data_IF_248705250383
#
_entry.id   IF_248705250383
#
_cell.length_a   1.000
_cell.length_b   1.000
_cell.length_c   1.000
_cell.angle_alpha   90.00
_cell.angle_beta   90.00
_cell.angle_gamma   90.00
#
_symmetry.space_group_name_H-M   'P 1'
#
loop_
_entity.id
_entity.type
_entity.pdbx_description
1 polymer ?
#
# COMPACT_ATOMS: atom_id res chain seq x y z
N UNK A 1 23.34 -5.95 40.59
CA UNK A 1 22.85 -6.27 40.97
C UNK A 1 21.18 -6.64 40.36
N UNK A 2 20.56 -5.98 39.46
CA UNK A 2 19.40 -6.49 38.90
C UNK A 2 19.23 -7.48 37.65
N UNK A 3 20.65 -7.01 36.73
CA UNK A 3 21.25 -7.93 35.80
C UNK A 3 21.53 -9.17 36.97
N UNK A 4 22.12 -9.40 37.17
CA UNK A 4 22.85 -10.50 38.07
C UNK A 4 21.43 -11.68 38.71
N UNK A 5 20.89 -10.86 38.93
CA UNK A 5 19.58 -11.51 39.41
C UNK A 5 18.76 -11.99 38.15
N UNK A 6 18.52 -11.96 37.02
CA UNK A 6 17.97 -11.76 35.89
C UNK A 6 18.83 -13.00 35.25
N UNK A 7 20.23 -12.87 35.39
CA UNK A 7 21.07 -13.84 34.68
C UNK A 7 20.65 -15.65 35.54
N UNK A 8 20.52 -15.37 36.83
CA UNK A 8 20.47 -16.71 37.45
C UNK A 8 19.12 -17.43 37.35
N UNK A 9 18.36 -16.83 36.91
CA UNK A 9 16.90 -17.33 36.67
C UNK A 9 16.39 -17.45 35.02
N UNK A 10 17.31 -18.19 34.34
CA UNK A 10 17.11 -18.28 33.15
C UNK A 10 15.83 -18.41 32.45
N UNK A 11 14.92 -18.94 33.18
CA UNK A 11 13.28 -18.67 32.77
C UNK A 11 12.57 -17.48 32.77
N UNK A 12 13.08 -16.84 34.19
CA UNK A 12 12.41 -14.90 34.12
C UNK A 12 12.90 -14.20 33.23
N UNK A 13 14.24 -14.72 32.67
CA UNK A 13 14.73 -13.84 31.13
C UNK A 13 14.17 -13.85 29.78
N UNK A 14 13.63 -15.08 30.21
CA UNK A 14 13.08 -16.11 28.72
C UNK A 14 11.47 -15.28 28.78
N UNK A 15 10.77 -15.38 30.22
CA UNK A 15 8.97 -14.49 29.83
C UNK A 15 9.17 -13.15 30.07
N UNK A 16 10.20 -12.25 30.48
CA UNK A 16 10.47 -10.42 30.52
C UNK A 16 10.90 -10.99 28.90
N UNK A 17 11.40 -11.83 28.54
CA UNK A 17 11.70 -11.07 26.32
C UNK A 17 10.66 -11.49 25.72
N UNK A 18 9.99 -12.34 26.25
CA UNK A 18 8.49 -12.93 25.44
C UNK A 18 7.98 -11.44 25.54
N UNK A 19 7.94 -11.27 27.05
CA UNK A 19 6.68 -10.08 27.01
C UNK A 19 6.91 -8.73 26.63
N UNK A 20 8.14 -8.13 26.67
CA UNK A 20 9.04 -7.14 26.21
C UNK A 20 8.61 -7.11 24.67
N UNK A 21 8.85 -8.38 23.59
CA UNK A 21 8.03 -8.56 22.41
C UNK A 21 7.05 -8.28 22.10
N UNK A 22 6.25 -9.04 23.28
CA UNK A 22 4.83 -8.89 23.14
C UNK A 22 4.31 -7.58 22.97
N UNK A 23 4.80 -7.04 24.13
CA UNK A 23 4.49 -5.12 24.51
C UNK A 23 4.90 -4.67 23.15
N UNK A 24 6.16 -4.84 22.78
CA UNK A 24 6.61 -4.30 21.67
C UNK A 24 5.96 -4.25 20.17
N UNK A 25 5.68 -5.69 20.23
CA UNK A 25 4.90 -6.12 18.95
C UNK A 25 3.55 -5.48 18.85
N UNK A 26 2.88 -6.05 20.03
CA UNK A 26 1.06 -5.52 20.49
C UNK A 26 0.92 -4.18 20.63
N UNK A 27 2.06 -3.45 21.37
CA UNK A 27 1.74 -1.86 21.29
C UNK A 27 2.14 -1.42 20.20
N UNK A 28 3.47 -1.66 19.70
CA UNK A 28 3.72 -1.23 18.33
C UNK A 28 3.07 -1.46 16.91
N UNK A 29 1.89 -2.67 17.22
CA UNK A 29 1.28 -3.20 16.00
C UNK A 29 0.30 -1.71 15.68
N UNK A 30 -0.37 -1.58 17.08
CA UNK A 30 -1.35 -0.45 17.03
C UNK A 30 -1.01 1.01 17.15
N UNK A 31 0.45 1.56 17.27
CA UNK A 31 0.88 2.83 17.22
C UNK A 31 1.17 2.80 16.12
N UNK A 32 2.09 2.22 15.26
CA UNK A 32 2.38 1.78 13.61
C UNK A 32 0.78 1.77 12.93
N UNK A 33 -0.15 1.11 13.37
CA UNK A 33 -1.79 1.52 12.41
C UNK A 33 -2.05 3.01 12.47
N UNK A 34 -2.13 3.04 14.03
CA UNK A 34 -2.70 4.40 13.99
C UNK A 34 -1.60 6.15 13.51
N UNK A 35 0.08 5.62 13.49
CA UNK A 35 0.68 6.72 12.45
C UNK A 35 0.91 6.50 11.17
N UNK A 36 1.11 5.43 10.59
CA UNK A 36 1.38 5.28 9.22
C UNK A 36 0.03 4.98 8.26
N UNK A 37 -0.86 4.79 8.64
CA UNK A 37 -2.31 5.00 8.00
C UNK A 37 -2.63 5.74 7.69
N UNK A 38 -2.83 7.12 8.45
CA UNK A 38 -2.83 8.66 8.02
C UNK A 38 -2.00 9.07 6.50
N UNK A 39 -0.12 9.03 7.45
CA UNK A 39 0.80 9.11 6.87
C UNK A 39 0.85 8.77 5.84
N UNK A 40 0.41 7.63 4.89
CA UNK A 40 0.82 6.24 3.91
C UNK A 40 -0.77 6.89 3.09
N UNK A 41 -1.85 7.41 3.44
CA UNK A 41 -3.24 7.82 3.28
C UNK A 41 -2.97 9.32 2.57
N UNK A 42 -2.00 10.04 2.82
CA UNK A 42 -1.79 11.61 2.79
C UNK A 42 -0.72 11.20 1.56
N UNK A 43 0.17 10.60 2.09
CA UNK A 43 1.32 10.73 0.82
C UNK A 43 0.69 10.02 -0.35
N UNK A 44 -0.02 8.83 -0.40
CA UNK A 44 -0.81 8.21 -1.69
C UNK A 44 -1.87 9.02 -2.25
N UNK A 45 -2.77 9.75 -1.58
CA UNK A 45 -3.28 10.65 -2.49
C UNK A 45 -2.53 11.68 -2.45
N UNK A 46 -1.52 12.34 -1.88
CA UNK A 46 -0.68 13.28 -2.72
C UNK A 46 0.06 13.18 -4.09
N UNK A 47 0.75 12.01 -4.13
CA UNK A 47 0.91 11.02 -5.71
C UNK A 47 0.32 10.92 -6.84
N UNK A 48 -1.39 10.33 -6.04
CA UNK A 48 -2.47 10.58 -7.00
C UNK A 48 -2.81 11.96 -7.26
N UNK A 49 -3.46 12.34 -6.86
CA UNK A 49 -3.38 14.01 -7.37
C UNK A 49 -2.54 14.59 -7.90
N UNK A 50 -1.17 14.48 -7.70
CA UNK A 50 0.02 14.90 -8.65
C UNK A 50 -0.02 13.89 -9.99
N UNK A 51 -0.38 12.46 -10.15
CA UNK A 51 -0.56 12.31 -11.19
C UNK A 51 -1.50 12.51 -11.82
N UNK A 52 -2.68 13.07 -11.43
CA UNK A 52 -4.06 13.00 -12.26
C UNK A 52 -3.98 14.92 -12.63
N UNK A 53 -3.07 15.71 -11.96
CA UNK A 53 -2.81 16.82 -12.35
C UNK A 53 -1.74 16.76 -13.68
N UNK A 54 -0.73 16.18 -13.32
CA UNK A 54 0.65 16.16 -14.48
C UNK A 54 -0.05 15.11 -15.73
N UNK A 55 -1.32 14.44 -15.40
CA UNK A 55 -1.31 13.73 -16.93
C UNK A 55 -2.90 13.63 -17.45
N UNK A 56 -3.16 14.30 -18.12
CA UNK A 56 -4.47 14.36 -18.46
C UNK A 56 -4.89 12.63 -19.04
N UNK A 57 -4.34 12.15 -19.36
CA UNK A 57 -4.55 10.48 -19.65
C UNK A 57 -4.91 9.27 -18.94
N UNK A 58 -4.39 9.64 -17.71
CA UNK A 58 -4.19 9.27 -15.97
C UNK A 58 -5.73 9.92 -15.12
N UNK A 59 -5.74 10.85 -15.69
CA UNK A 59 -6.78 11.72 -15.14
C UNK A 59 -8.00 11.06 -15.73
N UNK A 60 -7.85 11.15 -16.77
CA UNK A 60 -9.62 10.36 -17.53
C UNK A 60 -9.66 9.05 -17.08
N UNK A 61 -8.52 8.45 -16.68
CA UNK A 61 -8.50 6.95 -16.47
C UNK A 61 -9.07 6.88 -14.93
N UNK A 62 -8.63 6.97 -14.44
CA UNK A 62 -9.13 7.72 -12.65
C UNK A 62 -10.72 7.64 -13.02
N UNK A 63 -11.02 8.69 -13.43
CA UNK A 63 -12.02 9.18 -13.33
C UNK A 63 -13.59 8.61 -14.29
N UNK A 64 -12.76 7.51 -15.30
CA UNK A 64 -13.99 6.73 -15.46
C UNK A 64 -14.09 5.40 -14.81
N UNK A 65 -12.92 5.10 -13.83
CA UNK A 65 -13.17 4.12 -13.10
C UNK A 65 -13.65 4.31 -11.94
N UNK A 66 -13.69 5.98 -12.04
CA UNK A 66 -15.01 6.27 -10.67
C UNK A 66 -16.29 5.87 -11.08
N UNK A 67 -16.82 6.25 -12.12
CA UNK A 67 -18.15 6.25 -12.95
C UNK A 67 -18.86 4.87 -13.20
N UNK A 68 -17.92 3.77 -13.18
CA UNK A 68 -18.18 2.44 -13.10
C UNK A 68 -18.53 2.32 -11.22
N UNK A 69 -18.45 2.93 -10.81
CA UNK A 69 -18.61 2.35 -9.14
C UNK A 69 -17.93 2.12 -9.14
N UNK A 70 -16.47 1.18 -9.24
CA UNK A 70 -15.48 0.12 -9.40
C UNK A 70 -16.41 -0.83 -9.01
N UNK A 71 -17.14 -1.60 -9.88
CA UNK A 71 -17.43 -3.29 -9.39
C UNK A 71 -17.08 -4.03 -9.33
N UNK A 72 -15.53 -4.02 -9.40
CA UNK A 72 -14.75 -5.06 -9.44
C UNK A 72 -13.70 -5.00 -7.80
N UNK A 73 -14.65 -4.03 -6.88
CA UNK A 73 -13.98 -4.36 -5.98
C UNK A 73 -13.41 -5.26 -4.90
N UNK A 74 -14.40 -6.32 -4.94
CA UNK A 74 -14.22 -8.03 -4.76
C UNK A 74 -13.03 -8.23 -5.27
N UNK A 75 -12.59 -8.31 -6.71
CA UNK A 75 -11.90 -9.12 -7.63
C UNK A 75 -10.46 -8.22 -7.54
N UNK A 76 -10.83 -6.72 -7.18
CA UNK A 76 -9.35 -5.95 -7.24
C UNK A 76 -8.90 -6.34 -5.41
N UNK A 77 -9.29 -6.52 -4.36
CA UNK A 77 -9.30 -6.72 -3.20
C UNK A 77 -8.42 -8.31 -3.34
N UNK A 78 -8.97 -9.44 -3.76
CA UNK A 78 -8.23 -10.57 -4.08
C UNK A 78 -7.29 -10.55 -4.79
N UNK A 79 -6.88 -9.71 -5.89
CA UNK A 79 -5.99 -9.41 -7.15
C UNK A 79 -4.87 -8.45 -5.93
N UNK A 80 -5.37 -8.06 -4.82
CA UNK A 80 -4.12 -7.25 -3.85
C UNK A 80 -3.14 -7.94 -2.80
N UNK A 81 -4.28 -8.82 -2.59
CA UNK A 81 -3.86 -10.13 -1.60
C UNK A 81 -3.01 -11.09 -2.55
N UNK A 82 -3.07 -11.46 -3.30
CA UNK A 82 -2.52 -12.11 -4.09
C UNK A 82 -0.94 -11.48 -4.26
N UNK A 83 -1.31 -10.29 -4.90
CA UNK A 83 0.47 -9.67 -4.83
C UNK A 83 1.00 -9.43 -4.14
N UNK A 84 0.30 -9.01 -2.38
CA UNK A 84 0.47 -9.18 -1.77
C UNK A 84 1.88 -10.31 -1.03
N UNK A 85 0.89 -11.51 -1.89
CA UNK A 85 1.81 -12.65 -0.49
C UNK A 85 2.93 -12.75 -1.98
N UNK A 86 2.49 -12.55 -3.09
CA UNK A 86 4.35 -12.96 -4.17
C UNK A 86 5.04 -11.79 -3.71
N UNK A 87 4.80 -10.67 -3.66
CA UNK A 87 5.63 -9.68 -2.71
C UNK A 87 6.55 -10.25 -1.00
N UNK A 88 5.59 -10.67 -0.40
CA UNK A 88 6.06 -11.19 0.61
C UNK A 88 6.70 -12.58 0.19
N UNK A 89 6.50 -12.99 -0.41
CA UNK A 89 7.20 -14.51 -1.13
C UNK A 89 8.75 -13.82 -1.73
N UNK A 90 8.74 -13.05 -2.42
CA UNK A 90 9.93 -12.50 -2.73
C UNK A 90 10.97 -11.37 -1.94
N UNK A 91 9.91 -11.31 -1.16
CA UNK A 91 10.89 -10.74 0.32
C UNK A 91 11.74 -11.71 1.06
N UNK A 92 11.18 -12.72 1.77
CA UNK A 92 11.42 -14.00 1.55
C UNK A 92 12.62 -14.44 1.29
N UNK A 93 11.84 -14.62 -0.45
CA UNK A 93 13.29 -15.74 -1.15
C UNK A 93 14.62 -14.52 -0.80
N UNK A 94 14.69 -13.32 -1.32
CA UNK A 94 14.98 -12.72 -0.64
C UNK A 94 16.39 -12.27 0.55
N UNK A 95 15.81 -12.29 1.30
CA UNK A 95 16.14 -12.22 2.40
C UNK A 95 16.85 -13.59 3.11
N UNK A 96 16.20 -14.45 2.58
CA UNK A 96 17.17 -16.09 2.59
C UNK A 96 18.01 -16.01 2.20
N UNK A 97 18.12 -16.08 0.49
CA UNK A 97 19.10 -15.70 -0.10
C UNK A 97 20.40 -14.98 -0.10
N UNK A 98 19.83 -13.76 0.84
CA UNK A 98 21.06 -12.85 0.95
C UNK A 98 22.12 -13.40 2.02
N UNK A 99 21.10 -14.07 3.08
CA UNK A 99 21.71 -14.61 4.60
C UNK A 99 22.53 -15.79 4.14
N UNK A 100 22.04 -17.10 3.19
CA UNK A 100 23.09 -18.08 2.62
C UNK A 100 24.23 -17.85 2.14
N UNK A 101 24.18 -16.55 1.17
CA UNK A 101 25.29 -16.10 0.05
C UNK A 101 25.99 -15.24 1.19
N UNK A 102 25.41 -14.62 1.67
CA UNK A 102 26.40 -13.39 2.69
C UNK A 102 27.23 -14.59 3.62
N UNK A 103 26.35 -15.68 3.98
CA UNK A 103 27.62 -16.90 5.08
C UNK A 103 28.65 -17.30 4.15
N UNK A 104 28.31 -18.07 3.14
CA UNK A 104 29.03 -17.94 2.23
C UNK A 104 30.25 -17.28 1.11
N UNK A 105 29.76 -16.19 0.93
CA UNK A 105 31.00 -15.29 0.56
C UNK A 105 31.66 -15.19 1.69
N UNK A 106 31.57 -15.01 3.30
CA UNK A 106 32.28 -14.63 4.05
C UNK A 106 33.46 -15.93 4.15
N UNK A 107 32.84 -16.80 4.24
CA UNK A 107 33.73 -18.42 4.26
C UNK A 107 35.05 -18.45 3.28
N UNK A 108 34.09 -18.11 1.69
CA UNK A 108 35.45 -18.30 0.47
C UNK A 108 36.58 -16.64 0.41
N UNK A 109 35.85 -15.72 1.27
CA UNK A 109 36.78 -14.85 1.99
C UNK A 109 37.70 -14.92 2.55
N UNK A 110 37.59 -15.96 3.70
CA UNK A 110 38.21 -15.93 4.99
C UNK A 110 38.97 -17.27 4.65
N UNK A 111 38.97 -18.02 3.71
CA UNK A 111 39.72 -19.27 3.33
C UNK A 111 40.87 -18.49 2.51
N UNK A 112 42.17 -19.47 2.23
CA UNK A 112 43.14 -18.30 1.86
C UNK A 112 43.04 -18.65 0.50
N UNK A 113 43.42 -17.72 -0.28
CA UNK A 113 43.44 -18.09 -1.84
C UNK A 113 43.67 -19.29 -2.62
N UNK A 114 44.84 -20.05 -1.98
CA UNK A 114 45.16 -21.31 -1.94
C UNK A 114 45.05 -22.02 -2.29
N UNK A 115 43.32 -22.73 -1.24
CA UNK A 115 42.85 -23.57 -1.33
C UNK A 115 41.11 -23.82 -1.96
N UNK A 116 40.83 -22.57 -2.77
CA UNK A 116 39.63 -22.15 -3.53
C UNK A 116 39.60 -23.23 -5.17
N UNK A 117 38.84 -23.76 -5.30
CA UNK A 117 38.88 -24.56 -6.67
C UNK A 117 38.18 -23.49 -7.28
N UNK A 118 38.22 -22.68 -7.74
CA UNK A 118 37.44 -21.24 -8.66
C UNK A 118 36.53 -21.81 -9.70
N UNK A 119 36.28 -22.96 -10.26
CA UNK A 119 35.93 -23.61 -11.04
C UNK A 119 34.53 -23.89 -10.51
N UNK A 120 34.43 -24.19 -9.59
CA UNK A 120 33.03 -24.42 -8.77
C UNK A 120 32.19 -23.05 -8.32
N UNK A 121 32.63 -22.25 -7.97
CA UNK A 121 32.10 -20.77 -7.60
C UNK A 121 31.23 -20.38 -8.45
N UNK A 122 30.45 -19.91 -8.49
CA UNK A 122 29.50 -19.05 -9.13
C UNK A 122 29.90 -17.74 -9.36
N UNK A 123 29.87 -17.06 -10.23
CA UNK A 123 30.52 -15.92 -10.81
C UNK A 123 30.22 -14.68 -10.19
N UNK A 124 28.48 -14.69 -9.70
CA UNK A 124 28.58 -13.59 -8.23
C UNK A 124 29.14 -13.69 -7.07
N UNK A 125 29.86 -14.43 -6.59
CA UNK A 125 30.35 -14.82 -5.50
C UNK A 125 32.00 -14.61 -5.26
N UNK A 126 32.37 -14.57 -6.50
CA UNK A 126 34.16 -14.50 -6.75
C UNK A 126 34.46 -13.42 -6.64
N UNK A 127 33.80 -12.01 -6.86
CA UNK A 127 33.70 -10.63 -6.35
C UNK A 127 33.04 -9.66 -5.24
N UNK A 128 33.51 -9.17 -4.56
CA UNK A 128 32.31 -8.05 -3.39
C UNK A 128 31.75 -7.28 -4.93
N UNK A 129 32.37 -6.72 -5.91
CA UNK A 129 31.50 -5.82 -6.70
C UNK A 129 30.39 -6.90 -7.83
N UNK A 130 30.34 -8.01 -8.14
CA UNK A 130 29.52 -8.84 -8.54
C UNK A 130 28.88 -9.10 -7.47
N UNK A 131 28.94 -9.51 -6.56
CA UNK A 131 27.85 -9.58 -5.21
C UNK A 131 27.10 -8.78 -5.46
N UNK A 132 27.43 -7.66 -5.10
CA UNK A 132 26.58 -6.54 -4.33
C UNK A 132 26.17 -5.88 -6.38
N UNK A 133 26.27 -6.32 -7.15
CA UNK A 133 25.77 -5.86 -8.47
C UNK A 133 24.46 -6.51 -8.60
N UNK A 134 24.67 -8.08 -8.03
CA UNK A 134 23.65 -8.92 -7.81
C UNK A 134 22.51 -8.86 -7.13
N UNK A 135 22.81 -8.35 -5.88
CA UNK A 135 22.14 -8.15 -5.02
C UNK A 135 21.42 -6.74 -5.14
N UNK A 136 22.08 -5.66 -5.80
CA UNK A 136 20.92 -4.98 -6.26
C UNK A 136 19.97 -5.28 -7.41
N UNK A 137 20.52 -6.02 -8.59
CA UNK A 137 19.45 -6.30 -9.44
C UNK A 137 18.17 -7.41 -8.57
N UNK A 138 18.56 -8.16 -7.95
CA UNK A 138 17.46 -9.25 -7.13
C UNK A 138 17.02 -8.35 -6.29
N UNK A 139 17.15 -7.38 -5.53
CA UNK A 139 16.35 -6.31 -4.81
C UNK A 139 15.59 -5.39 -5.52
N UNK A 140 15.59 -4.88 -6.51
CA UNK A 140 14.95 -4.33 -7.49
C UNK A 140 13.69 -5.31 -8.10
N UNK A 141 14.15 -6.46 -8.27
CA UNK A 141 13.41 -7.08 -8.97
C UNK A 141 12.14 -7.99 -7.97
N UNK A 142 13.21 -7.75 -6.70
CA UNK A 142 12.00 -8.25 -5.20
C UNK A 142 10.85 -7.72 -5.02
N UNK A 143 11.38 -5.76 -5.53
CA UNK A 143 10.83 -4.80 -5.10
C UNK A 143 9.75 -4.14 -6.05
N UNK A 144 9.89 -4.60 -6.97
CA UNK A 144 8.80 -4.63 -8.35
C UNK A 144 7.24 -5.17 -7.77
N UNK A 145 6.89 -6.48 -7.35
CA UNK A 145 5.80 -6.54 -6.72
C UNK A 145 5.07 -5.54 -5.79
N UNK A 146 5.46 -5.14 -5.12
CA UNK A 146 5.84 -4.33 -3.78
C UNK A 146 5.21 -2.51 -4.35
N UNK A 147 5.84 -2.53 -5.46
CA UNK A 147 5.69 -0.96 -5.82
C UNK A 147 4.01 -1.16 -6.40
N UNK A 148 3.90 -2.03 -7.47
CA UNK A 148 2.86 -2.18 -7.95
C UNK A 148 1.34 -2.60 -7.15
N UNK A 149 1.56 -3.31 -6.01
CA UNK A 149 0.42 -3.81 -4.59
C UNK A 149 0.32 -1.88 -4.53
N UNK A 150 1.20 -1.50 -4.13
CA UNK A 150 1.40 -0.08 -3.64
C UNK A 150 0.42 1.05 -4.19
N UNK A 151 0.85 0.99 -5.60
CA UNK A 151 -0.04 1.72 -6.68
C UNK A 151 -0.93 1.53 -6.58
N UNK A 152 -1.43 0.14 -6.94
CA UNK A 152 -2.96 -0.28 -6.96
C UNK A 152 -3.61 0.06 -5.94
N UNK A 153 -3.54 0.01 -4.30
CA UNK A 153 -3.57 0.09 -3.27
C UNK A 153 -4.08 2.28 -3.07
N UNK A 154 -3.05 2.67 -3.37
CA UNK A 154 -3.53 4.17 -3.47
C UNK A 154 -4.46 4.49 -4.68
N UNK A 155 -4.31 4.01 -5.62
CA UNK A 155 -5.72 4.44 -6.52
C UNK A 155 -7.02 3.84 -6.33
N UNK A 156 -7.55 2.60 -5.76
CA UNK A 156 -8.39 1.94 -5.60
C UNK A 156 -8.88 2.80 -4.08
N UNK A 157 -7.95 3.24 -3.03
CA UNK A 157 -8.32 4.04 -1.88
C UNK A 157 -8.97 5.24 -2.59
N UNK A 158 -8.13 6.01 -3.73
CA UNK A 158 -8.73 7.33 -3.80
C UNK A 158 -10.00 7.28 -4.95
N UNK A 159 -9.95 6.60 -5.50
CA UNK A 159 -11.56 6.51 -6.20
C UNK A 159 -12.61 5.53 -5.13
N UNK A 160 -12.65 5.26 -4.07
CA UNK A 160 -13.42 4.58 -3.26
C UNK A 160 -13.53 5.89 -2.68
N UNK A 161 -12.70 6.95 -1.61
CA UNK A 161 -13.39 7.63 -1.46
C UNK A 161 -14.15 9.05 -2.45
N UNK A 162 -13.97 8.85 -3.39
CA UNK A 162 -14.94 9.91 -4.85
C UNK A 162 -16.14 9.00 -5.03
N UNK A 163 -16.13 8.09 -5.24
CA UNK A 163 -17.57 7.33 -5.14
C UNK A 163 -18.25 7.03 -4.24
N UNK A 164 -18.03 7.08 -2.45
CA UNK A 164 -18.50 6.81 -1.63
C UNK A 164 -18.87 8.06 -1.28
N UNK A 165 -18.36 9.70 -1.41
CA UNK A 165 -18.37 10.95 -0.98
C UNK A 165 -20.03 11.34 -2.25
N UNK A 166 -19.74 10.62 -3.57
CA UNK A 166 -20.82 11.07 -4.19
C UNK A 166 -22.36 9.83 -3.83
N UNK A 167 -21.76 8.74 -3.11
CA UNK A 167 -23.10 7.87 -2.94
C UNK A 167 -23.81 8.51 -1.45
N UNK A 168 -22.45 8.99 -0.43
CA UNK A 168 -23.14 9.64 0.54
C UNK A 168 -24.07 10.83 0.29
N UNK A 169 -23.72 11.91 -0.58
CA UNK A 169 -24.35 13.09 -0.91
C UNK A 169 -25.64 13.01 -1.72
N UNK A 170 -25.80 11.56 -2.37
CA UNK A 170 -26.70 11.24 -3.24
C UNK A 170 -27.87 10.59 -1.48
N UNK A 171 -27.66 10.15 -0.86
CA UNK A 171 -28.14 9.93 0.66
C UNK A 171 -28.66 10.59 1.31
N UNK A 172 -27.75 11.81 1.32
CA UNK A 172 -28.05 13.24 1.87
C UNK A 172 -29.41 13.77 1.18
N UNK A 173 -29.20 14.00 -0.06
CA UNK A 173 -30.09 14.62 -0.89
C UNK A 173 -31.21 13.76 -0.96
N UNK A 174 -31.66 12.59 -0.30
CA UNK A 174 -32.71 11.47 -0.74
C UNK A 174 -33.96 12.16 -0.92
N UNK A 175 -34.39 12.88 -0.13
CA UNK A 175 -35.67 13.29 0.50
C UNK A 175 -35.70 14.70 -0.25
N UNK A 176 -35.07 14.96 -1.01
CA UNK A 176 -35.01 16.28 -1.85
C UNK A 176 -35.07 16.49 -3.01
N UNK A 177 -34.67 15.15 -3.81
CA UNK A 177 -34.48 14.62 -5.24
C UNK A 177 -35.75 13.60 -5.60
N UNK A 178 -36.28 14.31 -6.48
CA UNK A 178 -37.70 12.91 -7.34
C UNK A 178 -36.95 11.98 -7.81
N UNK A 179 -37.39 10.70 -7.99
CA UNK A 179 -36.46 9.90 -8.82
C UNK A 179 -36.48 10.14 -9.92
N UNK A 180 -37.17 10.69 -10.53
CA UNK A 180 -36.52 11.00 -11.72
C UNK A 180 -35.09 12.02 -11.90
N UNK A 181 -35.17 13.16 -10.88
CA UNK A 181 -33.68 13.73 -10.92
C UNK A 181 -32.49 12.27 -10.65
N UNK A 182 -32.69 11.90 -9.34
CA UNK A 182 -32.50 10.92 -8.97
C UNK A 182 -31.70 9.86 -9.94
N UNK A 183 -32.52 9.18 -11.10
CA UNK A 183 -32.31 8.18 -12.14
C UNK A 183 -31.08 9.38 -13.07
N UNK A 184 -31.46 11.00 -13.11
CA UNK A 184 -30.39 11.92 -14.41
C UNK A 184 -29.38 11.76 -13.86
N UNK A 185 -29.21 11.95 -12.30
CA UNK A 185 -28.04 12.29 -11.58
C UNK A 185 -26.76 10.71 -11.58
N UNK A 186 -27.63 9.71 -11.75
CA UNK A 186 -26.92 8.62 -11.24
C UNK A 186 -26.25 8.56 -13.18
N UNK A 187 -27.35 8.21 -14.37
CA UNK A 187 -27.00 8.29 -15.64
C UNK A 187 -25.82 9.80 -15.81
N UNK A 188 -25.66 10.56 -15.43
CA UNK A 188 -24.73 11.46 -15.46
C UNK A 188 -23.55 11.19 -14.85
N UNK A 189 -23.78 10.31 -13.66
CA UNK A 189 -22.25 9.99 -12.99
C UNK A 189 -21.64 8.78 -13.58
N UNK A 190 -22.39 8.23 -14.06
CA UNK A 190 -21.78 6.62 -15.36
C UNK A 190 -21.54 7.21 -16.59
N UNK A 191 -21.60 8.24 -16.77
CA UNK A 191 -21.10 9.04 -17.87
C UNK A 191 -19.83 10.25 -17.75
N UNK A 192 -19.40 9.99 -16.52
CA UNK A 192 -18.31 11.36 -16.30
C UNK A 192 -17.15 10.56 -16.79
N UNK A 193 -16.08 11.48 -17.45
CA UNK A 193 -14.82 11.02 -18.55
C UNK A 193 -13.64 11.92 -17.83
N UNK A 194 -14.22 12.73 -16.95
CA UNK A 194 -12.94 14.05 -16.79
C UNK A 194 -12.81 14.58 -15.78
N UNK A 195 -12.50 15.10 -15.06
CA UNK A 195 -12.05 15.55 -13.49
C UNK A 195 -13.44 16.53 -13.09
N UNK A 196 -13.39 17.49 -14.56
CA UNK A 196 -14.47 18.87 -14.37
C UNK A 196 -15.97 18.11 -14.22
N UNK A 197 -16.21 16.82 -14.98
CA UNK A 197 -17.71 16.37 -15.15
C UNK A 197 -17.89 15.74 -13.85
N UNK A 198 -17.33 15.31 -13.07
CA UNK A 198 -17.21 14.73 -11.74
C UNK A 198 -17.40 16.16 -10.35
N UNK A 199 -16.31 17.24 -10.78
CA UNK A 199 -16.43 18.30 -9.83
C UNK A 199 -17.55 18.96 -10.07
N UNK A 200 -17.96 19.34 -10.98
CA UNK A 200 -19.13 19.96 -11.86
C UNK A 200 -20.63 18.88 -10.83
N UNK A 201 -20.98 17.79 -11.21
CA UNK A 201 -21.86 16.91 -10.78
C UNK A 201 -21.95 16.97 -9.18
N UNK A 202 -20.61 16.90 -8.53
CA UNK A 202 -20.35 17.27 -6.83
C UNK A 202 -21.12 18.73 -6.34
N UNK A 203 -20.59 19.57 -7.33
CA UNK A 203 -20.93 20.95 -6.96
C UNK A 203 -22.54 21.15 -6.82
N UNK A 204 -22.79 20.77 -7.83
CA UNK A 204 -24.47 20.34 -8.23
C UNK A 204 -25.33 19.41 -6.45
N UNK A 205 -24.55 18.60 -6.27
CA UNK A 205 -25.54 18.05 -5.59
C UNK A 205 -25.22 18.76 -3.66
N UNK A 206 -23.86 19.08 -3.54
CA UNK A 206 -23.84 19.47 -2.66
C UNK A 206 -24.54 21.33 -2.56
N UNK A 207 -24.95 22.04 -3.60
CA UNK A 207 -25.47 23.10 -4.12
C UNK A 207 -27.44 22.68 -3.16
N UNK A 208 -27.57 21.58 -4.13
CA UNK A 208 -28.64 21.34 -3.50
C UNK A 208 -28.90 20.83 -2.23
N UNK A 209 -28.07 20.18 -1.55
CA UNK A 209 -27.83 20.13 0.28
C UNK A 209 -27.90 21.38 1.15
N UNK A 210 -26.83 22.44 0.54
CA UNK A 210 -27.29 23.58 1.35
C UNK A 210 -28.41 24.60 0.80
N UNK A 211 -29.05 24.43 -0.22
CA UNK A 211 -30.86 24.43 -0.56
C UNK A 211 -31.48 24.42 0.37
N UNK A 212 -31.46 23.32 1.02
CA UNK A 212 -31.97 22.10 1.33
C UNK A 212 -31.79 22.32 3.21
N UNK A 213 -30.74 23.05 3.47
CA UNK A 213 -30.54 23.66 4.98
C UNK A 213 -29.69 22.28 5.56
N UNK A 214 -28.97 21.18 4.71
CA UNK A 214 -28.20 19.94 4.79
C UNK A 214 -26.67 20.35 5.57
N UNK A 215 -26.20 19.17 6.54
CA UNK A 215 -24.88 19.28 6.70
C UNK A 215 -24.23 18.52 6.22
N UNK A 216 -23.39 18.91 5.09
CA UNK A 216 -22.19 18.17 4.53
C UNK A 216 -21.21 17.68 5.19
N UNK A 217 -21.11 16.64 5.27
CA UNK A 217 -19.62 15.99 5.82
C UNK A 217 -18.59 15.94 4.58
N UNK A 218 -17.61 16.27 4.76
CA UNK A 218 -16.71 16.19 3.14
C UNK A 218 -15.71 15.19 3.40
N UNK A 219 -15.91 14.76 4.92
CA UNK A 219 -15.12 12.90 4.82
C UNK A 219 -16.04 12.04 5.56
N UNK A 220 -17.14 11.74 4.87
CA UNK A 220 -18.06 10.27 5.11
C UNK A 220 -17.34 8.99 5.35
N UNK A 221 -15.99 9.13 5.62
CA UNK A 221 -14.98 7.50 5.83
C UNK A 221 -14.23 7.88 6.80
#
# INVERSE_FOLDING_TARGET
MMKDFIKKHKTLSWVLGILGTLIIGGLGSGVWEIILKPFFSFMGNGIISFLINTSSSFSNEIYQNISIRGLDRFQAKIYSLFILLVGAISICSFSFTFIITRNKFKELNNLNEESIDQDYTPWFLQNKRNYNIFFIFFFLISFLPFCTYSYSSMKTEFISKKVIYFEYLIKVNGDALSEQELKKIESNFAQITKSKDYDDLINQLENIAMKNNKLINKNPL
#
